data_IF_212908591336
#
_entry.id   IF_212908591336
#
_cell.length_a   1.000
_cell.length_b   1.000
_cell.length_c   1.000
_cell.angle_alpha   90.00
_cell.angle_beta   90.00
_cell.angle_gamma   90.00
#
_symmetry.space_group_name_H-M   'P 1'
#
loop_
_entity.id
_entity.type
_entity.pdbx_description
1 polymer ?
#
# COMPACT_ATOMS: atom_id res chain seq x y z
N UNK A 1 -8.46 34.92 -28.40
CA UNK A 1 -7.10 33.71 -28.36
C UNK A 1 -7.71 33.19 -27.15
N UNK A 2 -8.13 31.79 -26.99
CA UNK A 2 -8.80 31.64 -25.96
C UNK A 2 -7.90 30.38 -25.55
N UNK A 3 -7.18 30.50 -24.06
CA UNK A 3 -6.00 29.51 -23.48
C UNK A 3 -6.97 28.75 -22.82
N UNK A 4 -6.81 27.57 -23.37
CA UNK A 4 -7.66 26.31 -22.99
C UNK A 4 -6.69 25.72 -21.66
N UNK A 5 -7.47 26.37 -20.10
CA UNK A 5 -5.98 25.68 -19.55
C UNK A 5 -6.60 24.08 -19.07
N UNK A 6 -5.76 23.46 -19.83
CA UNK A 6 -5.28 21.61 -19.53
C UNK A 6 -5.40 21.79 -17.67
N UNK A 7 -6.92 20.98 -17.19
CA UNK A 7 -6.98 20.73 -15.93
C UNK A 7 -6.29 19.35 -15.46
N UNK A 8 -5.40 19.62 -15.05
CA UNK A 8 -4.40 18.66 -14.47
C UNK A 8 -5.50 17.11 -13.68
N UNK A 9 -5.04 16.50 -13.98
CA UNK A 9 -6.41 15.14 -13.08
C UNK A 9 -6.07 14.84 -11.87
N UNK A 10 -7.09 15.39 -10.99
CA UNK A 10 -7.49 14.84 -9.25
C UNK A 10 -6.41 14.00 -9.22
N UNK A 11 -5.46 14.28 -8.47
CA UNK A 11 -4.93 12.63 -7.84
C UNK A 11 -6.07 12.17 -6.98
N UNK A 12 -5.85 10.44 -7.29
CA UNK A 12 -7.01 10.25 -6.27
C UNK A 12 -7.05 10.53 -4.53
N UNK A 13 -7.67 10.37 -3.92
CA UNK A 13 -7.95 10.62 -2.33
C UNK A 13 -7.28 10.02 -1.68
N UNK A 14 -6.26 10.47 -1.15
CA UNK A 14 -5.28 9.38 -0.43
C UNK A 14 -6.01 8.90 0.42
N UNK A 15 -6.50 8.08 1.33
CA UNK A 15 -7.55 7.52 2.56
C UNK A 15 -6.12 6.75 3.72
N UNK A 16 -5.61 7.70 4.47
CA UNK A 16 -5.37 7.53 5.82
C UNK A 16 -5.99 6.64 6.54
N UNK A 17 -5.01 5.14 7.34
CA UNK A 17 -5.70 3.95 8.03
C UNK A 17 -4.67 4.02 8.77
N UNK A 18 -5.13 4.34 10.29
CA UNK A 18 -4.54 3.94 11.46
C UNK A 18 -4.43 2.09 11.80
N UNK A 19 -3.27 1.61 11.57
CA UNK A 19 -3.29 0.18 12.00
C UNK A 19 -2.16 0.36 13.38
N UNK A 20 -3.09 -0.65 14.14
CA UNK A 20 -2.70 -1.13 16.01
C UNK A 20 -2.47 -2.01 15.43
N UNK A 21 -0.71 -2.33 15.52
CA UNK A 21 -0.13 -3.84 15.63
C UNK A 21 0.85 -4.18 16.85
N UNK A 22 0.27 -5.38 17.78
CA UNK A 22 1.21 -5.41 18.97
C UNK A 22 3.01 -5.33 18.24
N UNK A 23 3.84 -5.01 19.53
CA UNK A 23 5.01 -4.51 19.24
C UNK A 23 6.01 -5.39 18.99
N UNK A 24 5.74 -6.71 19.18
CA UNK A 24 6.78 -7.41 18.39
C UNK A 24 6.42 -7.88 16.94
N UNK A 25 5.15 -7.66 16.32
CA UNK A 25 4.86 -7.73 14.96
C UNK A 25 5.63 -6.27 14.28
N UNK A 26 5.12 -5.50 15.27
CA UNK A 26 5.77 -4.11 14.34
C UNK A 26 6.96 -3.90 14.78
N UNK A 27 7.64 -4.48 15.26
CA UNK A 27 10.07 -4.53 14.97
C UNK A 27 9.81 -5.29 14.03
N UNK A 28 9.27 -6.85 13.82
CA UNK A 28 9.78 -7.35 12.65
C UNK A 28 8.99 -6.67 11.40
N UNK A 29 8.10 -6.11 11.29
CA UNK A 29 7.52 -5.36 10.19
C UNK A 29 8.29 -4.16 9.80
N UNK A 30 9.49 -3.72 11.56
CA UNK A 30 10.74 -2.71 10.30
C UNK A 30 11.39 -2.88 10.10
N UNK A 31 11.48 -3.97 10.54
CA UNK A 31 13.43 -5.08 10.24
C UNK A 31 12.82 -5.84 8.91
N UNK A 32 11.85 -5.59 8.67
CA UNK A 32 11.59 -6.34 7.04
C UNK A 32 11.69 -5.35 6.20
N UNK A 33 11.12 -4.38 6.15
CA UNK A 33 10.83 -3.18 5.50
C UNK A 33 12.74 -2.21 5.60
N UNK A 34 13.44 -2.67 6.49
CA UNK A 34 14.90 -1.49 6.31
C UNK A 34 15.49 -2.91 6.01
N UNK A 35 15.85 -4.39 5.93
CA UNK A 35 16.12 -5.25 5.07
C UNK A 35 15.63 -5.37 3.67
N UNK A 36 14.57 -4.66 3.54
CA UNK A 36 13.98 -4.29 1.50
C UNK A 36 14.29 -3.06 1.12
N UNK A 37 15.15 -2.11 1.75
CA UNK A 37 15.30 -0.17 1.85
C UNK A 37 13.84 -0.03 1.36
N UNK A 38 13.21 -0.41 2.34
CA UNK A 38 11.54 0.49 2.43
C UNK A 38 11.31 1.23 3.28
N UNK A 39 10.34 2.32 3.43
CA UNK A 39 9.63 2.62 4.78
C UNK A 39 8.49 1.58 5.40
N UNK A 40 7.86 1.75 6.42
CA UNK A 40 7.20 0.40 6.73
C UNK A 40 5.84 0.51 6.10
N UNK A 41 5.13 2.21 6.11
CA UNK A 41 3.92 1.93 4.68
C UNK A 41 4.38 1.51 3.47
N UNK A 42 5.57 1.62 2.90
CA UNK A 42 5.57 0.57 1.73
C UNK A 42 5.34 -1.02 1.77
N UNK A 43 5.95 -1.29 3.40
CA UNK A 43 6.01 -2.78 3.14
C UNK A 43 4.77 -3.36 3.54
N UNK A 44 3.92 -2.50 4.53
CA UNK A 44 2.53 -2.93 4.52
C UNK A 44 2.09 -3.03 3.31
N UNK A 45 1.71 -1.59 2.48
CA UNK A 45 1.40 -1.89 1.01
C UNK A 45 1.56 -3.17 0.02
N UNK A 46 3.07 -3.28 0.16
CA UNK A 46 3.38 -4.45 -0.70
C UNK A 46 2.93 -5.76 -0.11
N UNK A 47 3.05 -5.86 1.03
CA UNK A 47 2.27 -7.13 1.94
C UNK A 47 0.76 -7.11 1.65
N UNK A 48 -0.07 -6.10 1.51
CA UNK A 48 -1.57 -6.06 1.42
C UNK A 48 -1.62 -6.57 -0.37
N UNK A 49 -1.04 -5.77 -1.25
CA UNK A 49 -1.26 -5.94 -2.36
C UNK A 49 -0.37 -7.68 -2.85
N UNK A 50 -0.05 -8.48 -2.13
CA UNK A 50 0.64 -9.51 -2.44
C UNK A 50 -0.57 -10.63 -1.67
N UNK A 51 -0.92 -10.41 -0.67
CA UNK A 51 -1.88 -10.97 0.07
C UNK A 51 -3.35 -10.86 -0.88
N UNK A 52 -3.61 -9.66 -1.74
CA UNK A 52 -5.12 -9.51 -2.34
C UNK A 52 -4.92 -10.60 -3.57
N UNK A 53 -3.40 -10.17 -3.96
CA UNK A 53 -3.57 -11.02 -5.19
C UNK A 53 -3.55 -12.77 -4.89
N UNK A 54 -2.65 -13.28 -4.14
CA UNK A 54 -2.98 -14.61 -3.87
C UNK A 54 -4.48 -15.28 -3.55
N UNK A 55 -5.58 -14.21 -2.95
CA UNK A 55 -7.12 -14.38 -2.58
C UNK A 55 -7.56 -14.28 -4.18
N UNK A 56 -7.51 -13.22 -4.51
CA UNK A 56 -7.97 -13.23 -6.14
C UNK A 56 -7.81 -14.90 -6.94
N UNK A 57 -6.52 -14.71 -6.79
CA UNK A 57 -5.65 -16.11 -7.59
C UNK A 57 -6.22 -17.66 -6.78
N UNK A 58 -7.07 -17.77 -5.89
CA UNK A 58 -7.49 -18.73 -5.20
C UNK A 58 -9.39 -18.66 -5.56
N UNK A 59 -10.11 -17.75 -5.38
CA UNK A 59 -11.19 -17.44 -5.90
C UNK A 59 -11.34 -18.33 -7.51
N UNK A 60 -10.68 -17.83 -8.36
CA UNK A 60 -10.74 -18.35 -9.57
C UNK A 60 -10.59 -19.88 -10.00
N UNK A 61 -9.60 -20.07 -8.63
CA UNK A 61 -9.92 -22.18 -8.89
C UNK A 61 -10.99 -23.02 -8.45
N UNK A 62 -11.81 -21.87 -7.35
CA UNK A 62 -13.28 -22.19 -6.64
C UNK A 62 -14.43 -22.26 -7.64
#
# INVERSE_FOLDING_TARGET
>A
MISSMMRKPKKPATVQIGIRLPQPEAERLRAEAEKADRNVSQQIRHLLKRAYAAQSAQEIRA
#
